data_IF_100972374860
#
_entry.id   IF_100972374860
#
_cell.length_a   1.000
_cell.length_b   1.000
_cell.length_c   1.000
_cell.angle_alpha   90.00
_cell.angle_beta   90.00
_cell.angle_gamma   90.00
#
_symmetry.space_group_name_H-M   'P 1'
#
loop_
_entity.id
_entity.type
_entity.pdbx_description
1 polymer ?
#
# COMPACT_ATOMS: atom_id res chain seq x y z
N UNK A 1 -12.36 21.45 12.92
CA UNK A 1 -11.24 20.71 12.92
C UNK A 1 -11.29 19.65 11.46
N UNK A 2 -10.27 19.35 10.72
CA UNK A 2 -10.02 18.38 9.86
C UNK A 2 -9.82 16.86 10.51
N UNK A 3 -10.79 15.92 9.99
CA UNK A 3 -10.45 14.42 10.79
C UNK A 3 -9.84 13.85 10.10
N UNK A 4 -9.08 13.52 10.85
CA UNK A 4 -8.42 11.98 9.86
C UNK A 4 -8.66 10.77 10.01
N UNK A 5 -7.78 10.19 8.66
CA UNK A 5 -8.81 8.71 8.84
C UNK A 5 -7.42 7.88 8.08
N UNK A 6 -7.77 6.74 8.57
CA UNK A 6 -6.44 5.79 7.67
C UNK A 6 -6.82 5.28 7.22
N UNK A 7 -5.48 5.28 5.94
CA UNK A 7 -5.60 4.16 4.13
C UNK A 7 -5.08 2.90 4.62
N UNK A 8 -5.37 2.06 4.53
CA UNK A 8 -4.50 0.83 4.07
C UNK A 8 -5.02 0.57 2.22
N UNK A 9 -3.42 -0.08 1.88
CA UNK A 9 -3.64 -0.07 0.23
C UNK A 9 -3.18 -1.55 -0.03
N UNK A 10 -3.56 -2.23 -0.87
CA UNK A 10 -3.53 -3.89 -0.63
C UNK A 10 -2.57 -4.12 -2.06
N UNK A 11 -1.40 -4.09 -2.15
CA UNK A 11 -0.84 -4.96 -3.08
C UNK A 11 0.38 -6.17 -3.19
N UNK A 12 -0.42 -6.67 -4.50
CA UNK A 12 -0.03 -8.49 -4.55
C UNK A 12 1.29 -8.04 -5.44
N UNK A 13 2.54 -9.10 -4.69
CA UNK A 13 3.38 -9.11 -5.08
C UNK A 13 3.76 -10.52 -5.56
N UNK A 14 4.98 -11.29 -6.32
CA UNK A 14 4.81 -12.31 -6.87
C UNK A 14 5.77 -12.86 -5.47
N UNK A 15 6.78 -12.75 -4.83
CA UNK A 15 7.28 -13.01 -3.89
C UNK A 15 7.87 -12.20 -3.06
N UNK A 16 8.30 -13.27 -1.89
CA UNK A 16 8.71 -12.80 -0.42
C UNK A 16 10.10 -11.48 -1.08
N UNK A 17 11.11 -11.80 -2.08
CA UNK A 17 11.39 -10.78 -2.52
C UNK A 17 11.28 -9.74 -2.81
N UNK A 18 10.08 -9.68 -3.63
CA UNK A 18 9.51 -8.34 -4.13
C UNK A 18 8.98 -7.72 -2.97
N UNK A 19 8.52 -8.45 -1.85
CA UNK A 19 7.34 -8.10 -1.07
C UNK A 19 8.35 -6.93 0.16
N UNK A 20 10.56 -7.40 -0.23
CA UNK A 20 10.93 -6.92 1.04
C UNK A 20 11.79 -5.55 0.24
N UNK A 21 11.09 -5.66 -1.30
CA UNK A 21 11.88 -4.28 -1.98
C UNK A 21 10.66 -3.17 -2.12
N UNK A 22 9.48 -3.74 -1.99
CA UNK A 22 7.94 -2.82 -2.17
C UNK A 22 8.10 -2.10 -0.58
N UNK A 23 8.33 -2.85 0.73
CA UNK A 23 8.19 -2.46 1.89
C UNK A 23 9.38 -1.27 2.35
N UNK A 24 10.64 -1.46 1.57
CA UNK A 24 11.76 -0.66 1.69
C UNK A 24 11.71 0.95 0.90
N UNK A 25 10.69 0.68 -0.18
CA UNK A 25 10.43 1.72 -0.83
C UNK A 25 9.37 2.45 0.05
N UNK A 26 8.12 1.72 0.26
CA UNK A 26 6.74 2.12 1.38
C UNK A 26 7.92 3.23 2.04
N UNK A 27 8.87 2.50 3.01
CA UNK A 27 9.26 3.46 4.16
C UNK A 27 9.67 4.42 3.65
N UNK A 28 10.52 4.35 2.45
CA UNK A 28 11.23 5.58 1.75
C UNK A 28 9.84 6.94 1.72
N UNK A 29 9.06 6.58 1.25
CA UNK A 29 7.46 7.46 0.91
C UNK A 29 6.75 7.71 2.09
N UNK A 30 7.42 7.00 3.13
CA UNK A 30 6.68 7.90 4.34
C UNK A 30 5.48 6.82 5.04
N UNK A 31 5.36 5.68 4.37
CA UNK A 31 4.51 4.69 4.63
C UNK A 31 4.96 3.39 5.71
N UNK A 32 4.03 3.19 6.52
CA UNK A 32 4.21 1.89 7.24
C UNK A 32 3.65 0.68 6.46
N UNK A 33 4.14 -0.28 6.73
CA UNK A 33 3.46 -1.71 5.94
C UNK A 33 3.90 -2.91 6.68
N UNK A 34 2.96 -3.95 6.17
CA UNK A 34 3.60 -5.59 6.83
C UNK A 34 3.12 -6.70 5.46
N UNK A 35 4.21 -7.35 5.51
CA UNK A 35 3.92 -8.44 4.56
C UNK A 35 3.56 -9.59 5.10
N UNK A 36 2.50 -10.19 4.14
CA UNK A 36 3.23 -11.98 4.34
C UNK A 36 2.40 -12.62 3.12
N UNK A 37 2.25 -13.95 3.20
CA UNK A 37 1.56 -14.86 2.31
C UNK A 37 0.16 -14.34 1.76
N UNK A 38 0.21 -14.27 0.78
CA UNK A 38 -1.22 -14.13 0.43
C UNK A 38 -2.14 -15.01 0.42
N UNK A 39 -3.43 -14.80 0.72
CA UNK A 39 -4.91 -16.45 0.82
C UNK A 39 -4.77 -17.08 -0.43
N UNK A 40 -3.89 -16.89 -1.52
CA UNK A 40 -3.95 -17.78 -2.78
C UNK A 40 -2.48 -18.84 -2.81
N UNK A 41 -2.07 -18.20 -2.04
CA UNK A 41 -0.97 -19.69 -1.63
C UNK A 41 0.28 -19.47 -1.89
N UNK A 42 0.35 -18.06 -3.32
CA UNK A 42 1.17 -17.89 -4.39
C UNK A 42 2.13 -16.80 -4.34
N UNK A 43 0.99 -15.92 -3.70
CA UNK A 43 1.52 -14.29 -4.28
C UNK A 43 1.76 -13.71 -2.70
N UNK A 44 2.35 -12.69 -2.54
CA UNK A 44 2.70 -12.24 -1.41
C UNK A 44 1.90 -10.88 -1.09
N UNK A 45 1.20 -10.39 0.19
CA UNK A 45 0.23 -9.54 0.06
C UNK A 45 1.16 -8.35 1.07
N UNK A 46 1.43 -6.95 0.34
CA UNK A 46 1.81 -6.24 1.05
C UNK A 46 0.77 -4.87 1.24
N UNK A 47 0.54 -4.44 2.62
CA UNK A 47 -0.89 -3.93 3.01
C UNK A 47 0.03 -2.28 3.58
N UNK A 48 0.23 -1.93 2.49
CA UNK A 48 0.99 -0.19 3.21
C UNK A 48 -0.09 0.93 4.12
N UNK A 49 -0.02 1.24 5.17
CA UNK A 49 -0.81 1.88 5.81
C UNK A 49 -0.39 3.43 5.81
N UNK A 50 -1.04 4.72 5.83
CA UNK A 50 -1.01 5.96 6.24
C UNK A 50 -2.29 6.59 6.89
N UNK A 51 -1.59 7.72 7.96
CA UNK A 51 -3.02 8.43 8.27
C UNK A 51 -2.79 9.71 6.97
N UNK A 52 -4.03 10.41 6.81
CA UNK A 52 -3.77 11.73 6.01
C UNK A 52 -5.71 12.32 6.24
N UNK A 53 -5.26 14.01 5.91
CA UNK A 53 -6.83 14.17 6.03
C UNK A 53 -7.95 14.02 5.42
N UNK A 54 -9.02 14.23 5.90
CA UNK A 54 -9.82 13.47 4.97
C UNK A 54 -10.37 14.82 4.09
N UNK A 55 -10.29 15.71 4.66
CA UNK A 55 -10.56 16.95 3.38
C UNK A 55 -9.63 17.36 2.04
N UNK A 56 -8.49 16.27 1.99
CA UNK A 56 -7.61 16.55 0.59
C UNK A 56 -7.66 15.58 0.02
N UNK A 57 -7.90 15.82 -0.80
CA UNK A 57 -8.44 14.72 -2.08
C UNK A 57 -6.75 14.64 -2.51
N UNK A 58 -5.90 13.54 -1.97
CA UNK A 58 -4.47 13.18 -2.50
C UNK A 58 -4.77 11.37 -2.64
N UNK A 59 -6.01 11.22 -3.00
CA UNK A 59 -6.26 9.43 -3.12
C UNK A 59 -5.85 8.94 -4.97
N UNK A 60 -6.36 9.75 -5.53
CA UNK A 60 -5.51 9.54 -6.97
C UNK A 60 -4.20 9.57 -6.97
N UNK A 61 -3.45 10.48 -6.54
CA UNK A 61 -2.23 10.75 -6.59
C UNK A 61 -1.45 9.58 -5.52
N UNK A 62 -1.79 9.18 -4.52
CA UNK A 62 -1.39 8.09 -4.12
C UNK A 62 -1.61 6.64 -4.43
N UNK A 63 -2.39 6.29 -5.08
CA UNK A 63 -2.68 5.04 -5.87
C UNK A 63 -2.28 4.93 -7.00
N UNK A 64 -1.66 5.94 -7.83
CA UNK A 64 -0.81 6.48 -8.85
C UNK A 64 0.74 5.32 -8.02
N UNK A 65 1.25 6.33 -7.28
CA UNK A 65 2.61 5.84 -6.63
C UNK A 65 2.40 4.12 -6.09
N UNK A 66 1.65 4.07 -5.24
CA UNK A 66 1.19 2.28 -5.02
C UNK A 66 0.96 1.48 -6.46
N UNK A 67 0.33 2.24 -7.52
CA UNK A 67 0.65 1.08 -8.77
C UNK A 67 1.94 1.21 -8.96
N UNK A 68 2.81 2.32 -9.26
CA UNK A 68 4.07 2.17 -9.35
C UNK A 68 5.30 1.50 -9.28
N UNK A 69 4.92 1.51 -7.99
CA UNK A 69 5.55 0.59 -6.76
C UNK A 69 5.15 -1.19 -6.95
N UNK A 70 4.35 -1.36 -7.03
CA UNK A 70 3.95 -2.43 -7.00
C UNK A 70 4.31 -3.22 -8.46
N UNK A 71 3.97 -2.22 -9.58
CA UNK A 71 4.63 -2.71 -11.22
C UNK A 71 5.75 -2.99 -11.37
N UNK A 72 6.71 -2.10 -10.52
CA UNK A 72 7.83 -2.20 -10.51
C UNK A 72 8.75 -3.62 -10.08
N UNK A 73 8.04 -3.88 -9.58
CA UNK A 73 8.43 -5.80 -9.04
C UNK A 73 7.65 -6.57 -9.45
N UNK A 74 6.96 -6.02 -10.75
CA UNK A 74 5.84 -7.69 -11.21
C UNK A 74 4.67 -7.43 -10.57
N UNK A 75 4.33 -7.24 -9.45
CA UNK A 75 3.19 -6.80 -8.83
C UNK A 75 1.68 -5.98 -9.00
N UNK A 76 0.72 -5.87 -8.41
CA UNK A 76 -0.54 -5.40 -9.02
C UNK A 76 -0.88 -4.84 -7.26
N UNK A 77 -1.24 -3.27 -7.88
CA UNK A 77 -2.04 -2.99 -7.11
C UNK A 77 -4.00 -3.37 -7.02
N UNK A 78 -4.01 -3.46 -5.63
CA UNK A 78 -5.46 -4.14 -6.13
C UNK A 78 -6.51 -2.73 -4.73
N UNK A 79 -6.02 -1.62 -4.84
CA UNK A 79 -7.11 -1.15 -4.04
C UNK A 79 -6.87 -0.64 -2.95
N UNK A 80 -7.36 0.29 -1.84
CA UNK A 80 -7.70 0.23 -1.00
C UNK A 80 -8.65 0.51 0.12
N UNK A 81 -8.71 0.59 1.72
CA UNK A 81 -9.56 0.53 2.49
C UNK A 81 -9.48 2.04 3.41
N UNK A 82 -10.41 2.65 3.30
CA UNK A 82 -10.65 3.64 4.55
C UNK A 82 -11.46 3.31 5.81
N UNK A 83 -10.46 3.44 6.68
CA UNK A 83 -10.74 3.73 8.57
C UNK A 83 -10.77 4.74 9.06
N UNK A 84 -12.50 5.08 9.75
CA UNK A 84 -12.56 6.64 10.11
C UNK A 84 -12.57 6.37 11.72
N UNK A 85 -11.40 7.36 12.33
CA UNK A 85 -11.10 7.36 13.73
C UNK A 85 -12.36 8.08 13.93
#
# INVERSE_FOLDING_TARGET
MAKTRTLSHFLYVPDRAAAERVGKALARAGFRSEAGPASDGEDWLVIATHDEVAERDRGIATQESMREIAVAVGGQYNGYEVRKR
#
